data_IF_712170619663
#
_entry.id   IF_712170619663
#
_cell.length_a   1.000
_cell.length_b   1.000
_cell.length_c   1.000
_cell.angle_alpha   90.00
_cell.angle_beta   90.00
_cell.angle_gamma   90.00
#
_symmetry.space_group_name_H-M   'P 1'
#
loop_
_entity.id
_entity.type
_entity.pdbx_description
1 polymer ?
#
# COMPACT_ATOMS: atom_id res chain seq x y z
N UNK A 1 -8.78 11.11 -6.78
CA UNK A 1 -7.71 11.97 -7.02
C UNK A 1 -6.71 10.71 -6.36
N UNK A 2 -6.10 10.05 -6.28
CA UNK A 2 -4.87 9.32 -5.98
C UNK A 2 -3.80 10.06 -6.68
N UNK A 3 -2.54 10.41 -6.22
CA UNK A 3 -1.34 10.59 -6.63
C UNK A 3 -1.30 9.65 -8.02
N UNK A 4 -1.93 9.78 -9.08
CA UNK A 4 -1.23 8.54 -10.15
C UNK A 4 0.13 8.50 -10.16
N UNK A 5 0.99 9.37 -10.33
CA UNK A 5 2.24 9.35 -10.67
C UNK A 5 2.89 8.47 -9.57
N UNK A 6 2.59 9.36 -8.12
CA UNK A 6 3.22 8.58 -7.12
C UNK A 6 2.61 7.01 -7.07
N UNK A 7 1.66 6.45 -7.44
CA UNK A 7 1.60 5.07 -7.12
C UNK A 7 1.82 4.46 -8.35
N UNK A 8 2.30 4.95 -9.45
CA UNK A 8 3.07 4.27 -10.66
C UNK A 8 4.30 3.11 -10.22
N UNK A 9 5.09 4.23 -9.66
CA UNK A 9 6.50 3.42 -9.20
C UNK A 9 6.12 2.24 -7.99
N UNK A 10 4.94 2.58 -7.52
CA UNK A 10 4.37 1.52 -6.05
C UNK A 10 4.33 0.38 -6.96
N UNK A 11 2.95 0.14 -8.02
CA UNK A 11 2.62 -0.40 -8.56
C UNK A 11 3.89 -1.05 -9.66
N UNK A 12 4.70 -0.74 -10.23
CA UNK A 12 6.11 -1.42 -10.87
C UNK A 12 7.18 -2.03 -9.79
N UNK A 13 6.39 -1.83 -8.40
CA UNK A 13 7.77 -2.95 -7.29
C UNK A 13 6.87 -3.81 -7.67
N UNK A 14 5.17 -3.82 -8.25
CA UNK A 14 5.22 -5.41 -7.88
C UNK A 14 3.86 -5.49 -6.54
N UNK A 15 2.46 -5.90 -6.60
CA UNK A 15 1.47 -6.65 -5.87
C UNK A 15 2.01 -6.72 -4.32
N UNK A 16 2.62 -8.27 -4.92
CA UNK A 16 3.69 -8.57 -2.96
C UNK A 16 4.24 -7.41 -2.75
N UNK A 17 5.38 -7.09 -3.62
CA UNK A 17 5.67 -5.95 -2.40
C UNK A 17 4.87 -4.94 -1.79
N UNK A 18 3.90 -4.37 -2.54
CA UNK A 18 2.61 -3.73 -1.95
C UNK A 18 1.96 -3.90 -0.63
N UNK A 19 1.81 -5.41 -0.70
CA UNK A 19 1.11 -5.81 0.29
C UNK A 19 1.83 -5.96 1.50
N UNK A 20 3.27 -6.41 1.16
CA UNK A 20 4.65 -6.97 2.33
C UNK A 20 4.88 -5.11 3.12
N UNK A 21 4.42 -4.18 2.22
CA UNK A 21 4.72 -2.90 2.73
C UNK A 21 3.17 -2.65 3.44
N UNK A 22 2.58 -2.30 3.09
CA UNK A 22 1.21 -2.36 4.15
C UNK A 22 1.28 -2.74 5.19
N UNK A 23 1.14 -4.20 5.08
CA UNK A 23 1.16 -5.52 6.40
C UNK A 23 1.80 -5.02 7.42
N UNK A 24 3.37 -4.98 7.03
CA UNK A 24 4.58 -4.69 8.15
C UNK A 24 4.86 -3.18 8.15
N UNK A 25 4.41 -2.45 7.33
CA UNK A 25 4.99 -1.06 7.37
C UNK A 25 6.25 -0.73 6.80
N UNK A 26 5.81 -0.02 5.94
CA UNK A 26 7.24 0.93 4.95
C UNK A 26 7.82 2.10 5.09
N UNK A 27 9.19 2.23 5.07
CA UNK A 27 9.34 3.63 5.29
C UNK A 27 10.74 4.01 3.88
N UNK A 28 9.99 4.84 3.00
CA UNK A 28 10.55 5.62 2.10
C UNK A 28 10.59 6.75 1.79
N UNK A 29 11.15 7.42 0.45
CA UNK A 29 11.72 8.45 0.50
C UNK A 29 9.97 9.53 0.82
N UNK A 30 9.07 8.90 0.54
CA UNK A 30 7.54 10.08 1.02
C UNK A 30 7.24 9.82 2.18
N UNK A 31 7.88 9.11 3.20
CA UNK A 31 7.90 9.08 4.49
C UNK A 31 7.27 7.92 5.01
N UNK A 32 6.58 8.04 6.23
CA UNK A 32 6.44 6.82 6.59
C UNK A 32 4.94 5.85 6.52
N UNK A 33 4.60 4.49 6.11
CA UNK A 33 3.83 4.33 6.55
C UNK A 33 3.96 3.15 7.56
N UNK A 34 3.21 3.52 8.17
CA UNK A 34 2.65 2.56 9.98
C UNK A 34 2.45 1.03 8.90
N UNK A 35 2.54 -0.18 9.72
CA UNK A 35 2.17 -1.32 9.10
C UNK A 35 0.51 -1.50 9.57
N UNK A 36 -0.11 -2.04 8.73
CA UNK A 36 -1.75 -2.18 8.43
C UNK A 36 -2.24 -1.01 8.71
N UNK A 37 -1.75 0.47 8.19
CA UNK A 37 -2.05 1.76 8.10
C UNK A 37 -2.53 2.31 9.19
N UNK A 38 -2.05 1.42 10.55
CA UNK A 38 -1.49 2.06 12.05
C UNK A 38 -2.85 1.62 12.37
N UNK A 39 -3.53 0.61 12.06
CA UNK A 39 -4.41 -0.38 12.80
C UNK A 39 -4.08 -1.83 13.11
N UNK A 40 -3.52 -2.11 14.19
CA UNK A 40 -3.20 -4.09 13.88
C UNK A 40 -4.05 -4.65 14.36
N UNK A 41 -5.49 -4.15 14.21
CA UNK A 41 -6.69 -4.96 14.32
C UNK A 41 -7.36 -5.69 12.79
N UNK A 42 -6.78 -5.09 11.82
CA UNK A 42 -6.75 -5.31 10.36
C UNK A 42 -6.79 -6.80 10.33
N UNK A 43 -7.04 -7.69 9.43
CA UNK A 43 -6.59 -8.93 8.79
C UNK A 43 -5.70 -8.22 7.82
N UNK A 44 -4.38 -9.13 7.52
CA UNK A 44 -3.62 -9.02 6.11
C UNK A 44 -4.62 -9.04 5.17
N UNK A 45 -5.55 -10.10 4.83
CA UNK A 45 -6.50 -10.10 3.99
C UNK A 45 -7.50 -8.28 3.58
N UNK A 46 -7.80 -7.68 4.83
CA UNK A 46 -8.68 -6.50 4.91
C UNK A 46 -7.32 -5.44 4.07
N UNK A 47 -6.10 -5.60 4.66
CA UNK A 47 -4.87 -4.69 3.79
C UNK A 47 -4.87 -4.96 2.81
N UNK A 48 -4.84 -6.33 2.01
CA UNK A 48 -4.50 -6.91 0.49
C UNK A 48 -5.41 -5.93 -0.02
N UNK A 49 -7.01 -6.25 0.14
CA UNK A 49 -8.56 -5.83 -0.15
C UNK A 49 -7.58 -4.04 -0.12
N UNK A 50 -7.97 -3.44 0.60
CA UNK A 50 -7.32 -1.89 0.55
C UNK A 50 -6.23 -1.71 -0.55
N UNK A 51 -5.65 -2.23 -0.76
CA UNK A 51 -4.12 -2.31 -1.52
C UNK A 51 -4.59 -2.23 -3.15
N UNK A 52 -5.13 -3.41 -2.79
CA UNK A 52 -6.35 -3.72 -4.36
C UNK A 52 -6.81 -2.06 -5.06
N UNK A 53 -7.70 -2.27 -3.79
CA UNK A 53 -8.67 -0.73 -4.42
C UNK A 53 -7.99 0.72 -4.71
N UNK A 54 -6.61 0.84 -3.69
CA UNK A 54 -6.07 1.85 -3.72
C UNK A 54 -5.34 1.67 -5.40
N UNK A 55 -4.76 0.99 -5.50
CA UNK A 55 -3.98 0.59 -7.02
C UNK A 55 -5.42 0.53 -8.22
N UNK A 56 -6.56 -0.32 -8.18
CA UNK A 56 -7.15 0.01 -9.17
C UNK A 56 -7.82 1.94 -9.25
N UNK A 57 -7.93 2.34 -7.94
CA UNK A 57 -8.26 3.40 -8.14
C UNK A 57 -6.97 4.51 -8.83
N UNK A 58 -5.72 4.08 -8.83
CA UNK A 58 -4.54 4.67 -9.27
C UNK A 58 -4.00 4.36 -10.37
N UNK A 59 -4.82 3.46 -11.73
CA UNK A 59 -4.60 3.42 -12.94
C UNK A 59 -5.52 4.28 -13.94
#
# INVERSE_FOLDING_TARGET
MGDVEAWAARISAGNETLYANAINGFQGAAGVMPGKGGNPTLSDEEVKAAVDHMVSESQ
#
